data_IF_741621453307
#
_entry.id   IF_741621453307
#
_cell.length_a   1.000
_cell.length_b   1.000
_cell.length_c   1.000
_cell.angle_alpha   90.00
_cell.angle_beta   90.00
_cell.angle_gamma   90.00
#
_symmetry.space_group_name_H-M   'P 1'
#
loop_
_entity.id
_entity.type
_entity.pdbx_description
1 polymer ?
#
# COMPACT_ATOMS: atom_id res chain seq x y z
N UNK A 1 -10.80 -6.64 -23.20
CA UNK A 1 -10.87 -7.84 -22.44
C UNK A 1 -11.55 -7.91 -21.40
N UNK A 2 -11.76 -7.08 -20.69
CA UNK A 2 -12.50 -6.40 -19.15
C UNK A 2 -14.15 -6.64 -19.77
N UNK A 3 -14.01 -5.88 -20.66
CA UNK A 3 -15.64 -5.47 -21.57
C UNK A 3 -16.00 -6.39 -21.38
N UNK A 4 -15.81 -7.67 -22.23
CA UNK A 4 -15.61 -9.00 -22.88
C UNK A 4 -16.30 -9.71 -21.27
N UNK A 5 -15.70 -9.43 -20.33
CA UNK A 5 -16.09 -10.24 -19.19
C UNK A 5 -17.11 -9.35 -18.33
N UNK A 6 -17.14 -8.48 -18.29
CA UNK A 6 -18.55 -7.95 -17.87
C UNK A 6 -19.81 -8.01 -18.50
N UNK A 7 -19.65 -7.84 -19.71
CA UNK A 7 -20.96 -8.26 -20.56
C UNK A 7 -21.34 -9.83 -20.59
N UNK A 8 -20.26 -10.80 -20.14
CA UNK A 8 -20.51 -12.21 -19.75
C UNK A 8 -21.33 -12.08 -19.20
N UNK A 9 -20.54 -11.52 -17.32
CA UNK A 9 -21.17 -11.25 -16.08
C UNK A 9 -23.05 -10.63 -16.46
N UNK A 10 -22.74 -9.84 -17.01
CA UNK A 10 -23.97 -9.26 -17.56
C UNK A 10 -24.90 -10.18 -17.99
N UNK A 11 -24.51 -10.74 -18.75
CA UNK A 11 -25.71 -11.84 -19.63
C UNK A 11 -26.08 -12.91 -18.39
N UNK A 12 -24.64 -13.75 -17.79
CA UNK A 12 -25.49 -14.77 -16.97
C UNK A 12 -26.54 -13.81 -15.73
N UNK A 13 -26.60 -12.58 -15.06
CA UNK A 13 -27.22 -11.77 -14.06
C UNK A 13 -28.64 -11.79 -15.02
N UNK A 14 -28.80 -11.72 -15.96
CA UNK A 14 -29.81 -11.59 -17.09
C UNK A 14 -30.50 -12.73 -17.08
N UNK A 15 -29.95 -13.77 -17.18
CA UNK A 15 -30.66 -15.08 -17.48
C UNK A 15 -31.03 -15.75 -16.11
N UNK A 16 -30.06 -15.67 -15.13
CA UNK A 16 -30.78 -16.17 -13.44
C UNK A 16 -31.93 -15.04 -13.11
N UNK A 17 -32.46 -14.34 -13.59
CA UNK A 17 -33.11 -13.07 -12.82
C UNK A 17 -34.71 -13.59 -14.01
N UNK A 18 -34.41 -14.31 -14.89
CA UNK A 18 -35.61 -14.18 -15.90
C UNK A 18 -36.17 -15.70 -15.26
N UNK A 19 -35.19 -16.45 -14.41
CA UNK A 19 -35.40 -18.09 -13.81
C UNK A 19 -36.05 -17.95 -12.36
N UNK A 20 -36.69 -18.14 -11.96
CA UNK A 20 -36.98 -17.88 -10.27
C UNK A 20 -36.55 -19.01 -9.47
N UNK A 21 -35.81 -19.88 -9.41
CA UNK A 21 -35.43 -20.83 -8.98
C UNK A 21 -33.86 -20.69 -8.83
N UNK A 22 -33.30 -20.54 -7.50
CA UNK A 22 -32.16 -21.27 -7.50
C UNK A 22 -31.56 -21.77 -7.73
N UNK A 23 -31.74 -23.39 -8.09
CA UNK A 23 -31.56 -24.55 -8.10
C UNK A 23 -31.16 -24.89 -9.83
N UNK A 24 -32.13 -23.87 -10.50
CA UNK A 24 -31.69 -23.78 -11.74
C UNK A 24 -30.35 -23.06 -12.35
N UNK A 25 -29.71 -22.11 -11.73
CA UNK A 25 -28.97 -20.85 -11.64
C UNK A 25 -27.61 -21.85 -11.65
N UNK A 26 -27.73 -22.75 -10.83
CA UNK A 26 -26.31 -23.52 -11.01
C UNK A 26 -25.67 -24.39 -12.01
N UNK A 27 -26.73 -25.10 -12.82
CA UNK A 27 -26.81 -25.64 -13.97
C UNK A 27 -26.59 -25.19 -15.16
N UNK A 28 -27.22 -23.99 -14.47
CA UNK A 28 -26.79 -22.95 -16.30
C UNK A 28 -25.32 -22.64 -16.22
N UNK A 29 -24.83 -22.10 -14.81
CA UNK A 29 -23.35 -21.95 -14.98
C UNK A 29 -22.73 -23.16 -15.59
N UNK A 30 -23.22 -24.56 -15.14
CA UNK A 30 -22.30 -25.50 -15.55
C UNK A 30 -22.46 -25.70 -17.11
N UNK A 31 -23.73 -25.72 -17.48
CA UNK A 31 -23.25 -25.98 -19.12
C UNK A 31 -23.18 -24.58 -19.92
N UNK A 32 -23.33 -23.45 -19.45
CA UNK A 32 -22.97 -22.41 -20.02
C UNK A 32 -21.01 -22.73 -19.99
N UNK A 33 -20.51 -23.48 -18.42
CA UNK A 33 -19.06 -23.47 -18.49
C UNK A 33 -18.22 -23.99 -20.05
N UNK A 34 -18.92 -25.58 -19.76
CA UNK A 34 -19.37 -26.87 -20.78
C UNK A 34 -19.25 -26.02 -22.21
N UNK A 35 -20.38 -25.59 -22.71
CA UNK A 35 -20.44 -24.53 -23.98
C UNK A 35 -19.41 -23.63 -24.25
N UNK A 36 -18.52 -22.68 -23.65
CA UNK A 36 -18.05 -21.56 -23.99
C UNK A 36 -16.22 -22.55 -23.70
N UNK A 37 -16.20 -23.48 -22.59
CA UNK A 37 -15.04 -24.00 -22.68
C UNK A 37 -14.64 -24.79 -24.14
N UNK A 38 -15.15 -25.59 -24.31
CA UNK A 38 -15.40 -26.83 -25.60
C UNK A 38 -15.67 -25.82 -26.88
N UNK A 39 -15.96 -24.55 -26.71
CA UNK A 39 -15.82 -23.75 -28.04
C UNK A 39 -14.89 -22.52 -27.80
N UNK A 40 -14.13 -21.84 -27.15
CA UNK A 40 -13.20 -21.06 -26.88
C UNK A 40 -11.93 -21.05 -25.57
N UNK A 41 -11.95 -22.54 -25.15
CA UNK A 41 -10.91 -23.04 -24.29
C UNK A 41 -11.18 -22.72 -22.62
N UNK A 42 -9.99 -23.21 -22.10
CA UNK A 42 -9.88 -23.02 -20.69
C UNK A 42 -10.46 -21.59 -19.87
N UNK A 43 -10.45 -20.07 -20.74
CA UNK A 43 -10.54 -19.63 -19.77
C UNK A 43 -12.19 -19.35 -19.53
N UNK A 44 -13.07 -20.05 -19.46
CA UNK A 44 -14.61 -19.87 -19.63
C UNK A 44 -14.85 -21.40 -18.19
N UNK A 45 -14.10 -21.88 -17.35
CA UNK A 45 -14.74 -22.70 -16.19
C UNK A 45 -15.60 -21.99 -15.62
N UNK A 46 -16.45 -22.95 -15.05
CA UNK A 46 -17.77 -22.29 -13.96
C UNK A 46 -16.94 -21.26 -12.91
N UNK A 47 -15.66 -21.41 -12.39
CA UNK A 47 -15.19 -20.75 -11.44
C UNK A 47 -14.82 -19.03 -11.96
N UNK A 48 -14.48 -18.97 -13.08
CA UNK A 48 -14.09 -18.30 -13.86
C UNK A 48 -15.46 -17.64 -14.15
N UNK A 49 -16.11 -18.15 -14.33
CA UNK A 49 -17.69 -17.31 -14.65
C UNK A 49 -18.38 -16.89 -13.61
N UNK A 50 -18.47 -17.53 -12.58
CA UNK A 50 -19.04 -16.81 -11.49
C UNK A 50 -17.80 -15.60 -10.43
N UNK A 51 -17.03 -15.71 -11.18
CA UNK A 51 -16.29 -14.08 -11.07
C UNK A 51 -15.95 -13.41 -12.00
N UNK A 52 -16.92 -13.79 -13.61
CA UNK A 52 -17.54 -12.88 -14.27
C UNK A 52 -18.89 -12.30 -13.69
N UNK A 53 -19.31 -13.08 -12.78
CA UNK A 53 -20.91 -12.38 -12.72
C UNK A 53 -20.34 -11.77 -11.56
N UNK A 54 -20.06 -12.11 -10.24
CA UNK A 54 -19.85 -11.09 -9.13
C UNK A 54 -18.56 -9.68 -9.67
N UNK A 55 -17.91 -9.90 -11.16
CA UNK A 55 -17.35 -8.72 -11.68
C UNK A 55 -18.45 -7.66 -11.74
N UNK A 56 -19.78 -7.59 -12.83
CA UNK A 56 -20.81 -7.20 -12.98
C UNK A 56 -21.30 -6.63 -11.36
N UNK A 57 -21.86 -7.87 -10.57
CA UNK A 57 -22.35 -7.34 -9.84
C UNK A 57 -22.17 -6.09 -8.97
N UNK A 58 -20.43 -5.85 -8.84
CA UNK A 58 -19.53 -5.19 -8.22
C UNK A 58 -19.16 -3.98 -9.22
N UNK A 59 -19.64 -4.18 -10.12
CA UNK A 59 -18.98 -3.02 -11.32
C UNK A 59 -20.46 -2.68 -11.95
N UNK A 60 -21.54 -2.57 -11.56
CA UNK A 60 -22.92 -2.60 -12.42
C UNK A 60 -23.10 -1.53 -13.78
N UNK A 61 -22.14 -0.70 -13.71
CA UNK A 61 -21.99 0.11 -15.07
C UNK A 61 -20.54 0.04 -15.27
N UNK A 62 -20.56 -0.23 -16.70
CA UNK A 62 -19.09 -0.80 -17.45
C UNK A 62 -18.61 0.64 -17.08
N UNK A 63 -18.81 1.76 -17.21
CA UNK A 63 -17.54 3.37 -17.36
C UNK A 63 -17.11 3.06 -16.01
N UNK A 64 -17.37 2.47 -14.78
CA UNK A 64 -16.85 2.58 -13.96
C UNK A 64 -15.41 1.43 -13.73
N UNK A 65 -15.34 0.59 -14.52
CA UNK A 65 -14.13 0.29 -15.46
C UNK A 65 -13.01 0.13 -15.17
N UNK A 66 -12.10 0.54 -14.70
CA UNK A 66 -11.01 1.24 -15.31
C UNK A 66 -10.41 0.28 -16.01
N UNK A 67 -9.63 1.04 -17.43
CA UNK A 67 -9.00 0.25 -18.53
C UNK A 67 -7.51 0.12 -18.12
N UNK A 68 -7.13 0.73 -17.12
CA UNK A 68 -5.65 0.87 -16.44
C UNK A 68 -5.19 0.13 -15.27
N UNK A 69 -6.50 -0.99 -15.12
CA UNK A 69 -6.14 -2.05 -14.48
C UNK A 69 -6.09 -3.55 -15.46
N UNK A 70 -5.69 -4.36 -15.48
CA UNK A 70 -5.95 -6.04 -15.69
C UNK A 70 -6.60 -6.93 -14.81
N UNK A 71 -7.36 -7.69 -16.15
CA UNK A 71 -8.36 -8.44 -15.01
C UNK A 71 -7.48 -9.34 -13.89
N UNK A 72 -6.49 -9.92 -13.91
CA UNK A 72 -5.86 -10.34 -12.89
C UNK A 72 -5.65 -9.09 -11.26
N UNK A 73 -5.87 -7.92 -11.56
CA UNK A 73 -6.08 -6.75 -10.82
C UNK A 73 -6.92 -6.81 -9.95
N UNK A 74 -8.38 -6.90 -10.88
CA UNK A 74 -9.85 -7.51 -10.46
C UNK A 74 -9.87 -8.35 -9.92
N UNK A 75 -9.30 -9.61 -10.05
CA UNK A 75 -9.36 -10.46 -9.31
C UNK A 75 -9.03 -10.73 -8.01
N UNK A 76 -8.15 -9.80 -7.63
CA UNK A 76 -7.93 -9.80 -6.57
C UNK A 76 -8.68 -8.68 -5.32
N UNK A 77 -9.54 -7.55 -6.50
CA UNK A 77 -10.38 -6.33 -5.95
C UNK A 77 -11.61 -7.46 -5.48
N UNK A 78 -11.70 -8.55 -6.20
CA UNK A 78 -13.42 -8.72 -6.33
C UNK A 78 -13.52 -10.30 -4.80
N UNK A 79 -12.08 -10.13 -4.15
CA UNK A 79 -12.16 -10.78 -2.69
C UNK A 79 -12.29 -9.79 -1.45
N UNK A 80 -12.72 -8.27 -1.72
CA UNK A 80 -12.93 -7.39 -0.94
C UNK A 80 -14.30 -7.18 -1.02
N UNK A 81 -14.94 -7.55 0.06
CA UNK A 81 -16.91 -7.22 -0.15
C UNK A 81 -17.23 -6.13 0.00
N UNK A 82 -16.20 -5.28 0.96
CA UNK A 82 -17.04 -3.47 1.03
C UNK A 82 -16.37 -2.41 -0.12
N UNK A 83 -17.59 -2.12 -0.40
CA UNK A 83 -17.45 -0.84 -1.72
C UNK A 83 -16.50 -0.31 -1.24
N UNK A 84 -16.11 0.24 -0.06
CA UNK A 84 -15.07 1.59 0.15
C UNK A 84 -13.69 1.14 -0.03
N UNK A 85 -13.48 0.00 0.52
CA UNK A 85 -12.95 -0.62 0.67
C UNK A 85 -11.91 -1.28 -0.83
N UNK A 86 -13.01 -1.56 -1.72
CA UNK A 86 -12.56 -1.67 -3.09
C UNK A 86 -12.19 -0.60 -3.74
N UNK A 87 -12.66 0.63 -3.50
CA UNK A 87 -12.53 2.19 -4.28
C UNK A 87 -11.36 2.71 -4.16
N UNK A 88 -11.17 2.16 -2.85
CA UNK A 88 -9.65 2.61 -2.26
C UNK A 88 -8.67 1.87 -2.87
N UNK A 89 -8.77 0.76 -2.89
CA UNK A 89 -7.47 -0.52 -3.46
C UNK A 89 -7.36 0.02 -5.47
N UNK A 90 -8.83 -0.17 -5.89
CA UNK A 90 -8.38 0.85 -7.15
C UNK A 90 -7.98 1.67 -7.72
N UNK A 91 -7.70 2.97 -6.36
CA UNK A 91 -7.38 4.11 -6.60
C UNK A 91 -5.73 3.73 -6.24
N UNK A 92 -5.66 3.41 -5.22
CA UNK A 92 -4.12 3.41 -5.07
C UNK A 92 -3.50 2.48 -5.90
N UNK A 93 -4.35 1.23 -6.60
CA UNK A 93 -3.36 0.54 -7.99
C UNK A 93 -3.39 1.40 -8.66
N UNK A 94 -3.97 2.53 -8.94
CA UNK A 94 -4.01 3.37 -10.33
C UNK A 94 -3.14 4.34 -10.06
N UNK A 95 -3.09 4.73 -8.87
CA UNK A 95 -2.13 5.92 -9.02
C UNK A 95 -0.67 5.45 -8.26
N UNK A 96 -0.24 4.80 -7.55
CA UNK A 96 1.21 3.93 -7.24
C UNK A 96 1.12 2.99 -8.20
N UNK A 97 0.56 2.83 -9.28
CA UNK A 97 0.85 1.82 -10.88
C UNK A 97 1.04 0.18 -10.03
N UNK A 98 0.15 -0.13 -9.03
CA UNK A 98 1.18 -1.02 -8.13
C UNK A 98 0.33 -2.33 -9.10
N UNK A 99 1.80 -3.30 -9.42
CA UNK A 99 1.44 -4.72 -10.17
C UNK A 99 0.69 -5.76 -8.65
N UNK A 100 0.06 -6.81 -9.62
CA UNK A 100 -0.89 -7.34 -9.06
C UNK A 100 -0.25 -8.21 -7.90
N UNK A 101 1.00 -8.46 -7.78
CA UNK A 101 1.68 -8.89 -6.12
C UNK A 101 1.59 -7.91 -5.23
N UNK A 102 1.90 -6.58 -5.76
CA UNK A 102 1.49 -5.20 -4.64
C UNK A 102 0.25 -5.27 -4.11
N UNK A 103 -0.62 -5.04 -5.39
CA UNK A 103 -1.74 -5.25 -4.55
C UNK A 103 -2.34 -6.38 -3.69
N UNK A 104 -1.82 -7.66 -3.87
CA UNK A 104 -1.86 -8.81 -3.04
C UNK A 104 -1.45 -8.45 -1.82
N UNK A 105 -0.27 -7.87 -1.92
CA UNK A 105 0.67 -7.35 -0.36
C UNK A 105 -0.15 -6.67 0.47
N UNK A 106 -1.09 -5.26 0.02
CA UNK A 106 -1.58 -4.24 0.17
C UNK A 106 -2.81 -4.50 0.86
N UNK A 107 -3.47 -5.52 0.25
CA UNK A 107 -4.83 -6.14 0.78
C UNK A 107 -4.79 -6.79 1.97
N UNK A 108 -3.19 -7.67 1.82
CA UNK A 108 -2.96 -8.87 2.64
C UNK A 108 -2.82 -8.07 4.31
N UNK A 109 -2.29 -7.12 4.13
CA UNK A 109 -1.45 -6.35 4.81
C UNK A 109 -1.94 -5.24 5.90
N UNK A 110 -3.48 -5.08 5.11
CA UNK A 110 -4.28 -4.29 5.46
C UNK A 110 -4.44 -2.88 5.45
N UNK A 111 -3.94 -2.88 4.67
CA UNK A 111 -3.31 -1.00 4.15
C UNK A 111 -5.01 -0.07 4.46
N UNK A 112 -5.64 -0.74 3.89
CA UNK A 112 -6.92 0.60 4.21
C UNK A 112 -7.40 0.60 5.51
N UNK A 113 -6.91 -0.68 6.38
CA UNK A 113 -7.56 -0.51 7.95
C UNK A 113 -6.55 0.32 8.89
N UNK A 114 -5.53 0.35 7.98
CA UNK A 114 -3.90 0.87 8.93
C UNK A 114 -4.03 2.08 8.57
N UNK A 115 -4.19 2.98 7.49
CA UNK A 115 -4.52 4.12 7.38
C UNK A 115 -5.89 4.68 7.59
N UNK A 116 -6.91 3.90 7.97
CA UNK A 116 -8.03 4.37 9.27
C UNK A 116 -7.94 4.76 10.36
N UNK A 117 -6.66 3.91 10.85
CA UNK A 117 -6.23 4.11 12.45
C UNK A 117 -5.74 5.14 12.68
N UNK A 118 -4.61 5.73 11.63
CA UNK A 118 -3.88 6.89 11.36
C UNK A 118 -4.84 8.06 11.17
N UNK A 119 -5.52 8.18 10.04
CA UNK A 119 -6.74 8.91 9.98
C UNK A 119 -7.51 9.72 10.94
N UNK A 120 -7.89 10.83 10.87
CA UNK A 120 -9.38 11.45 11.23
C UNK A 120 -10.58 10.64 10.92
N UNK A 121 -11.58 10.05 11.56
CA UNK A 121 -12.82 9.70 11.29
C UNK A 121 -13.24 10.64 9.86
N UNK A 122 -13.05 11.37 9.48
CA UNK A 122 -14.07 12.56 8.63
C UNK A 122 -12.92 12.52 7.43
N UNK A 123 -12.02 11.21 7.34
CA UNK A 123 -11.39 11.28 5.79
C UNK A 123 -11.78 9.74 5.42
N UNK A 124 -12.18 9.32 5.70
CA UNK A 124 -12.81 7.91 5.17
C UNK A 124 -13.75 7.92 3.98
N UNK A 125 -14.55 8.85 3.59
CA UNK A 125 -14.88 8.73 1.96
C UNK A 125 -13.94 9.73 1.25
N UNK A 126 -12.58 10.45 1.61
CA UNK A 126 -11.85 10.83 0.64
C UNK A 126 -10.45 9.87 0.29
N UNK A 127 -10.55 8.70 1.25
CA UNK A 127 -9.61 7.47 1.37
C UNK A 127 -10.03 6.77 -0.09
N UNK A 128 -11.58 6.39 0.55
CA UNK A 128 -11.95 5.51 -1.07
C UNK A 128 -12.33 6.32 -2.18
N UNK A 129 -12.69 7.78 -2.11
CA UNK A 129 -12.44 8.00 -3.48
C UNK A 129 -11.28 9.09 -4.32
N UNK A 130 -10.55 9.31 -3.16
CA UNK A 130 -8.61 9.46 -3.65
C UNK A 130 -7.67 8.94 -3.58
N UNK A 131 -8.13 7.83 -2.73
CA UNK A 131 -6.88 7.28 -2.34
C UNK A 131 -6.14 8.50 -1.33
N UNK A 132 -4.71 7.25 -0.79
CA UNK A 132 -4.06 8.45 0.31
C UNK A 132 -3.44 9.42 -0.35
N UNK A 133 -3.36 10.56 -0.20
CA UNK A 133 -2.60 11.59 -0.57
C UNK A 133 -2.12 12.03 0.52
N UNK A 134 -0.47 12.36 0.35
CA UNK A 134 0.39 12.67 1.40
C UNK A 134 0.18 14.31 0.84
N UNK A 135 -0.49 15.26 2.08
CA UNK A 135 -0.07 16.43 2.36
C UNK A 135 0.35 17.05 3.31
N UNK A 136 0.90 16.74 4.43
CA UNK A 136 1.43 16.78 5.32
C UNK A 136 2.36 15.72 6.38
N UNK A 137 3.44 16.04 6.78
CA UNK A 137 4.30 15.10 7.05
C UNK A 137 4.16 14.08 8.26
N UNK A 138 2.46 14.06 8.95
CA UNK A 138 2.17 13.34 9.60
C UNK A 138 1.54 11.87 8.20
N UNK A 139 1.32 12.32 7.34
CA UNK A 139 0.59 11.21 6.31
C UNK A 139 1.87 10.35 5.86
N UNK A 140 3.25 10.29 6.17
CA UNK A 140 4.26 9.88 5.67
C UNK A 140 4.03 8.73 6.83
N UNK A 141 3.29 8.46 7.98
CA UNK A 141 3.79 7.12 8.73
C UNK A 141 2.12 6.42 8.70
N UNK A 142 2.42 5.40 8.62
CA UNK A 142 1.35 4.73 8.08
C UNK A 142 1.47 3.61 9.78
N UNK A 143 0.73 3.68 10.94
CA UNK A 143 0.76 2.38 11.70
C UNK A 143 -0.55 1.66 11.93
N UNK A 144 0.15 -0.05 12.01
CA UNK A 144 1.54 0.00 12.41
C UNK A 144 2.40 -0.21 10.84
N UNK A 145 3.28 -0.09 10.75
CA UNK A 145 4.05 -0.29 9.74
C UNK A 145 4.35 -2.14 9.39
N UNK A 146 4.46 -2.81 8.50
CA UNK A 146 3.73 -3.72 8.27
C UNK A 146 5.57 -4.72 7.43
N UNK A 147 6.90 -4.99 8.16
CA UNK A 147 7.93 -5.43 7.66
C UNK A 147 8.02 -6.63 7.41
N UNK A 148 7.38 -7.46 7.46
CA UNK A 148 7.45 -9.10 7.19
C UNK A 148 8.39 -9.52 5.99
N UNK A 149 8.75 -8.62 5.62
CA UNK A 149 9.47 -8.96 4.33
C UNK A 149 11.09 -8.70 4.88
N UNK A 150 11.61 -8.53 6.85
CA UNK A 150 12.53 -8.74 7.45
C UNK A 150 13.11 -10.20 8.08
N UNK A 151 11.77 -10.55 8.18
CA UNK A 151 12.17 -11.77 8.63
C UNK A 151 12.26 -11.84 9.77
N UNK A 152 11.52 -10.96 10.95
CA UNK A 152 12.42 -10.69 12.13
C UNK A 152 11.65 -11.12 12.70
N UNK A 153 11.73 -12.69 13.87
CA UNK A 153 11.35 -13.43 14.75
C UNK A 153 10.86 -12.71 16.00
N UNK A 154 10.16 -12.30 16.81
CA UNK A 154 9.79 -11.56 17.75
C UNK A 154 10.75 -11.92 18.87
N UNK A 155 11.46 -12.97 18.89
CA UNK A 155 12.50 -13.49 19.92
C UNK A 155 13.86 -13.61 19.84
N UNK A 156 14.79 -12.62 19.11
CA UNK A 156 15.64 -12.93 18.80
C UNK A 156 16.21 -11.61 19.30
N UNK A 157 17.57 -11.45 20.08
CA UNK A 157 18.49 -10.18 19.91
C UNK A 157 18.54 -9.83 19.13
N UNK A 158 18.03 -9.16 18.08
CA UNK A 158 18.48 -8.32 16.87
C UNK A 158 19.20 -7.12 17.44
N UNK A 159 20.45 -6.98 16.97
CA UNK A 159 20.89 -5.71 16.99
C UNK A 159 20.33 -4.69 16.17
N UNK A 160 20.74 -3.43 16.52
CA UNK A 160 19.95 -2.10 15.28
C UNK A 160 20.96 -2.19 14.69
N UNK A 161 22.13 -2.65 14.41
CA UNK A 161 22.79 -3.00 13.10
C UNK A 161 22.30 -4.13 12.30
N UNK A 162 21.52 -4.79 12.51
CA UNK A 162 20.80 -6.24 12.18
C UNK A 162 19.85 -5.72 10.82
N UNK A 163 18.81 -4.78 11.70
CA UNK A 163 18.08 -4.61 11.55
C UNK A 163 17.96 -3.19 10.40
N UNK A 164 19.18 -2.55 10.32
CA UNK A 164 19.62 -1.71 9.59
C UNK A 164 20.05 -2.29 8.21
N UNK A 165 21.14 -3.40 8.25
CA UNK A 165 20.99 -4.17 7.06
C UNK A 165 19.99 -4.91 6.48
N UNK A 166 19.24 -5.67 7.06
CA UNK A 166 18.13 -6.50 6.48
C UNK A 166 17.51 -5.23 5.66
N UNK A 167 17.26 -3.91 6.06
CA UNK A 167 16.56 -3.01 5.31
C UNK A 167 17.21 -2.56 4.55
N UNK A 168 18.50 -2.65 4.18
CA UNK A 168 19.30 -2.52 3.15
C UNK A 168 19.06 -3.40 1.91
N UNK A 169 19.25 -4.38 2.74
CA UNK A 169 19.19 -5.72 1.75
C UNK A 169 17.53 -6.08 1.35
N UNK A 170 16.86 -5.26 1.41
CA UNK A 170 15.55 -5.28 1.38
C UNK A 170 14.77 -3.74 0.82
N UNK A 171 15.42 -3.31 0.36
CA UNK A 171 15.14 -1.72 0.46
C UNK A 171 14.35 -0.79 -0.58
N UNK A 172 13.82 -2.49 -1.81
CA UNK A 172 12.38 -2.45 -2.42
C UNK A 172 11.40 -2.26 -1.82
N UNK A 173 11.61 -3.32 -1.20
CA UNK A 173 9.93 -3.69 -0.58
C UNK A 173 10.07 -3.00 0.80
N UNK A 174 10.84 -2.50 1.52
CA UNK A 174 10.73 -1.27 2.30
C UNK A 174 10.35 0.05 2.21
N UNK A 175 11.05 1.05 0.65
CA UNK A 175 10.59 1.76 -0.05
C UNK A 175 8.84 1.78 -0.79
N UNK A 176 8.37 0.59 -0.94
CA UNK A 176 7.21 0.02 -1.03
C UNK A 176 6.57 0.27 0.16
N UNK A 177 6.84 -0.39 1.05
CA UNK A 177 5.68 0.39 3.04
C UNK A 177 5.99 0.89 3.05
N UNK A 178 7.09 2.29 2.75
CA UNK A 178 7.16 3.61 3.11
C UNK A 178 5.90 4.32 1.88
N UNK A 179 6.04 3.92 0.61
CA UNK A 179 5.13 4.42 0.01
C UNK A 179 5.33 5.09 -0.72
N UNK A 180 4.37 6.62 -1.30
CA UNK A 180 4.35 7.52 -2.18
C UNK A 180 5.68 8.33 -2.46
N UNK A 181 6.54 8.21 -3.22
CA UNK A 181 7.29 9.40 -3.59
C UNK A 181 9.01 9.60 -2.60
N UNK A 182 9.00 8.40 -2.13
CA UNK A 182 10.16 8.51 -1.27
C UNK A 182 11.32 7.91 -2.38
N UNK A 183 12.28 8.62 -1.82
CA UNK A 183 13.57 7.99 -2.98
C UNK A 183 14.80 7.97 -1.60
N UNK A 184 15.57 7.14 -1.86
CA UNK A 184 16.78 6.74 -0.90
C UNK A 184 18.00 7.79 -1.35
N UNK A 185 18.20 8.40 -0.01
CA UNK A 185 19.57 9.03 -0.44
C UNK A 185 20.76 8.74 -0.06
N UNK A 186 20.65 7.82 1.32
CA UNK A 186 21.70 7.04 1.83
C UNK A 186 21.19 6.62 3.09
N UNK A 187 22.39 5.60 3.50
CA UNK A 187 22.42 5.28 5.04
C UNK A 187 24.36 5.73 5.81
N UNK A 188 24.26 5.84 6.60
CA UNK A 188 25.32 5.77 7.67
C UNK A 188 25.89 7.68 7.32
N UNK A 189 24.93 8.51 7.16
CA UNK A 189 25.82 9.87 6.29
C UNK A 189 25.80 10.58 6.64
N UNK A 190 27.54 10.80 6.54
CA UNK A 190 28.45 11.54 8.12
C UNK A 190 27.50 13.27 8.26
N UNK A 191 27.36 13.46 9.32
CA UNK A 191 26.79 14.69 9.89
C UNK A 191 27.98 14.96 10.76
N UNK A 192 28.33 16.62 10.54
CA UNK A 192 29.44 16.97 10.85
C UNK A 192 29.43 18.09 11.65
N UNK A 193 29.45 18.70 12.82
CA UNK A 193 28.95 19.29 13.68
C UNK A 193 30.13 19.96 14.58
N UNK A 194 30.57 20.83 14.13
CA UNK A 194 32.00 21.35 14.89
C UNK A 194 33.36 20.30 14.29
N UNK A 195 33.45 19.52 15.38
CA UNK A 195 34.58 18.50 15.53
C UNK A 195 33.98 17.24 15.56
N UNK A 196 33.10 17.21 15.74
CA UNK A 196 31.91 15.80 15.94
C UNK A 196 31.23 15.06 14.85
N UNK A 197 31.32 13.84 14.58
CA UNK A 197 30.37 13.30 13.49
C UNK A 197 29.78 12.68 14.15
N UNK A 198 28.62 12.47 13.54
CA UNK A 198 27.47 11.92 13.76
C UNK A 198 26.65 11.00 12.21
N UNK A 199 25.72 9.87 12.19
CA UNK A 199 25.51 9.25 11.47
C UNK A 199 24.03 8.93 11.77
N UNK A 200 23.16 9.45 11.04
CA UNK A 200 21.97 8.85 10.71
C UNK A 200 21.92 7.30 9.83
N UNK A 201 20.97 6.85 10.28
CA UNK A 201 20.64 5.03 9.72
C UNK A 201 20.46 5.34 8.32
N UNK A 202 19.23 6.13 7.99
CA UNK A 202 18.76 6.14 6.97
C UNK A 202 18.29 7.48 6.50
N UNK A 203 18.54 8.12 5.48
CA UNK A 203 17.99 8.99 4.91
C UNK A 203 17.62 9.05 3.66
N UNK A 204 15.87 9.63 3.63
CA UNK A 204 15.53 9.89 2.30
C UNK A 204 15.25 11.09 2.05
N UNK A 205 14.76 11.12 0.69
CA UNK A 205 13.93 12.31 0.56
C UNK A 205 12.17 12.15 -0.43
N UNK A 206 11.21 12.78 0.41
CA UNK A 206 10.18 12.97 -0.12
C UNK A 206 9.82 13.83 -1.33
N UNK A 207 9.26 13.40 -2.29
CA UNK A 207 9.00 14.26 -3.51
C UNK A 207 7.82 14.74 -3.58
N UNK A 208 7.07 14.25 -2.78
CA UNK A 208 5.96 14.77 -2.82
C UNK A 208 5.59 16.01 -1.97
N UNK A 209 6.04 15.83 -0.67
CA UNK A 209 6.04 16.69 0.41
C UNK A 209 7.61 17.53 0.26
N UNK A 210 8.75 17.20 -0.93
CA UNK A 210 9.40 18.43 -0.89
C UNK A 210 10.19 18.56 0.44
N UNK A 211 10.31 17.13 1.23
CA UNK A 211 11.56 17.34 2.14
C UNK A 211 12.64 15.81 2.80
N UNK A 212 13.51 16.19 3.53
CA UNK A 212 14.19 15.12 3.52
C UNK A 212 13.12 14.70 4.91
N UNK A 213 13.71 13.15 4.97
CA UNK A 213 12.87 12.11 6.13
C UNK A 213 13.93 11.58 6.56
N UNK A 214 14.19 11.68 7.41
CA UNK A 214 15.57 10.89 8.65
C UNK A 214 14.81 9.86 9.34
N UNK A 215 15.18 8.86 9.35
CA UNK A 215 14.73 7.75 9.94
C UNK A 215 16.09 7.14 10.73
N UNK A 216 15.79 6.86 11.94
CA UNK A 216 16.49 5.99 12.90
C UNK A 216 16.00 5.16 13.23
N UNK A 217 16.69 4.14 13.53
CA UNK A 217 16.24 2.66 13.97
C UNK A 217 16.46 2.60 15.44
N UNK A 218 15.79 2.12 16.46
CA UNK A 218 15.40 1.34 17.49
C UNK A 218 15.00 0.45 17.99
N UNK A 219 16.05 -0.48 19.02
CA UNK A 219 15.16 -1.98 19.79
C UNK A 219 15.14 -1.13 21.04
N UNK A 220 14.22 -1.03 21.44
CA UNK A 220 13.48 -0.93 22.67
C UNK A 220 12.47 0.68 22.80
N UNK A 221 12.90 1.23 23.88
CA UNK A 221 11.85 2.43 24.46
C UNK A 221 12.81 3.38 24.14
N UNK A 222 12.14 4.24 23.18
CA UNK A 222 12.68 5.71 23.05
C UNK A 222 12.96 6.37 23.90
N UNK A 223 14.00 6.96 23.83
CA UNK A 223 14.80 7.74 25.38
C UNK A 223 14.70 9.45 25.33
N UNK A 224 14.70 10.59 25.78
CA UNK A 224 15.07 11.36 26.07
C UNK A 224 16.30 12.02 24.69
N UNK A 225 17.24 11.33 25.09
CA UNK A 225 18.60 11.15 24.31
C UNK A 225 18.37 10.78 22.94
N UNK A 226 17.77 9.59 22.58
CA UNK A 226 17.21 9.37 21.20
C UNK A 226 16.19 10.99 20.50
N UNK A 227 15.27 11.56 20.86
CA UNK A 227 14.80 12.92 20.86
C UNK A 227 15.58 13.75 20.56
N UNK A 228 16.49 13.89 21.28
CA UNK A 228 17.43 15.20 21.16
C UNK A 228 18.37 14.93 20.01
N UNK A 229 19.18 13.64 19.76
CA UNK A 229 19.72 13.22 18.76
C UNK A 229 18.55 13.18 17.23
N UNK A 230 17.85 12.85 17.45
CA UNK A 230 16.73 13.34 16.49
C UNK A 230 16.69 14.40 15.92
N UNK A 231 16.52 15.55 16.73
CA UNK A 231 16.59 16.90 16.52
C UNK A 231 17.62 17.55 15.77
N UNK A 232 19.12 17.14 16.35
CA UNK A 232 20.15 17.63 15.71
C UNK A 232 20.40 17.45 14.97
N UNK A 233 19.79 16.11 13.93
CA UNK A 233 19.93 15.95 12.52
C UNK A 233 18.67 16.38 12.40
N UNK A 234 17.97 16.40 12.11
CA UNK A 234 16.18 17.43 11.37
C UNK A 234 17.28 19.09 11.66
N UNK A 235 17.83 19.31 12.94
CA UNK A 235 18.24 20.71 12.40
C UNK A 235 19.23 21.11 11.62
N UNK A 236 20.42 19.94 11.37
CA UNK A 236 21.49 20.18 10.41
C UNK A 236 21.08 20.10 9.26
N UNK A 237 19.95 19.31 8.61
CA UNK A 237 19.31 18.88 7.52
C UNK A 237 18.44 20.59 7.30
N UNK A 238 17.95 20.68 7.80
CA UNK A 238 17.36 22.12 7.72
C UNK A 238 18.15 23.59 7.57
N UNK A 239 19.49 23.60 8.01
CA UNK A 239 20.44 24.23 7.95
C UNK A 239 21.17 24.22 7.00
N UNK A 240 21.54 22.88 6.89
CA UNK A 240 23.37 23.38 6.08
C UNK A 240 22.56 22.34 4.61
N UNK A 241 21.66 21.64 4.96
CA UNK A 241 21.43 20.76 3.10
C UNK A 241 20.26 20.82 2.37
N UNK A 242 19.22 21.73 3.45
CA UNK A 242 18.00 21.61 2.46
C UNK A 242 17.33 22.89 1.79
N UNK A 243 17.28 22.81 0.39
CA UNK A 243 17.01 24.19 -0.16
C UNK A 243 15.94 25.15 0.26
N UNK A 244 15.97 26.36 0.03
CA UNK A 244 14.52 27.39 0.82
C UNK A 244 13.61 26.79 0.06
N UNK A 245 13.47 26.12 -0.70
CA UNK A 245 12.01 26.18 -1.28
C UNK A 245 11.54 24.87 -0.76
N UNK A 246 12.63 23.74 0.01
CA UNK A 246 11.61 22.58 0.43
C UNK A 246 11.29 22.66 1.50
N UNK A 247 10.25 21.90 2.40
CA UNK A 247 9.27 21.87 3.63
C UNK A 247 10.40 21.46 4.08
N UNK A 248 10.39 21.91 6.11
CA UNK A 248 10.83 21.17 6.97
C UNK A 248 11.62 19.64 7.08
N UNK A 249 12.80 19.29 7.29
CA UNK A 249 12.71 17.93 7.29
C UNK A 249 11.91 17.22 8.31
N UNK A 250 11.43 15.80 8.05
CA UNK A 250 11.10 15.14 8.96
C UNK A 250 11.75 13.62 9.63
N UNK A 251 11.83 14.14 11.16
CA UNK A 251 12.36 12.70 11.89
C UNK A 251 11.52 12.14 12.07
N UNK A 252 12.16 10.90 12.37
CA UNK A 252 11.21 9.21 12.43
C UNK A 252 12.47 8.43 13.03
N UNK A 253 11.70 8.03 14.27
CA UNK A 253 12.42 7.23 15.17
C UNK A 253 11.33 5.56 15.52
N UNK A 254 12.02 4.72 14.80
CA UNK A 254 11.89 3.14 15.00
C UNK A 254 11.82 2.97 16.23
N UNK A 255 10.63 1.77 16.96
CA UNK A 255 11.02 1.33 18.17
C UNK A 255 9.84 -0.32 17.70
N UNK A 256 10.88 -0.98 17.82
CA UNK A 256 10.08 -2.40 17.64
C UNK A 256 9.11 -2.86 16.05
N UNK A 257 9.20 -2.01 14.82
CA UNK A 257 8.82 -1.84 13.82
C UNK A 257 7.29 -1.08 14.33
N UNK A 258 7.21 -0.03 14.85
CA UNK A 258 6.86 1.05 14.66
C UNK A 258 7.57 2.36 14.62
N UNK A 259 6.81 3.27 14.10
CA UNK A 259 7.73 3.94 13.24
C UNK A 259 6.67 5.39 14.21
N UNK A 260 7.47 6.15 15.14
CA UNK A 260 6.66 7.53 15.46
C UNK A 260 7.53 8.70 14.93
N UNK A 261 6.77 9.93 14.11
CA UNK A 261 7.25 11.34 13.65
C UNK A 261 7.76 11.98 14.65
N UNK A 262 8.83 12.32 15.06
CA UNK A 262 9.20 13.46 15.97
C UNK A 262 9.39 14.48 15.57
N UNK A 263 7.98 15.84 15.93
CA UNK A 263 7.69 16.74 15.46
C UNK A 263 8.71 17.88 16.42
N UNK A 264 9.32 18.86 15.75
CA UNK A 264 10.55 19.86 16.33
C UNK A 264 9.92 21.22 15.45
#
# INVERSE_FOLDING_TARGET
>A
MLRLYWNIGKTIMEIQQGDERASYGENVLERLSQKLTAEFGKGFSKRNLERMRKFYIYFPIATTVSSQLSWSHYLEILKVDEEQKRNFYIKETINSRWSVRELQRQIGSLLYERLLLSADKNKLLDLAEKGHELKESKDLVKDPFVLEFLDVKENTEHLESDLEKNILEHLKEFLLELGKGFMFVGSQVRLTLEEDHFYPDLVFYNRLLKCFVIIDLKIGKVTHQDIGQMQMYVNYYDREIKSNDENPTVGIKSNYGKFAIIKI
#
